data_IF_827756361283
#
_entry.id   IF_827756361283
#
_cell.length_a   1.000
_cell.length_b   1.000
_cell.length_c   1.000
_cell.angle_alpha   90.00
_cell.angle_beta   90.00
_cell.angle_gamma   90.00
#
_symmetry.space_group_name_H-M   'P 1'
#
loop_
_entity.id
_entity.type
_entity.pdbx_description
1 polymer ?
#
# COMPACT_ATOMS: atom_id res chain seq x y z
N UNK A 1 41.43 43.79 84.01
CA UNK A 1 40.22 44.35 83.10
C UNK A 1 40.30 43.82 81.24
N UNK A 2 41.72 43.98 80.92
CA UNK A 2 41.79 43.56 79.35
C UNK A 2 41.30 42.03 78.99
N UNK A 3 41.84 41.48 79.76
CA UNK A 3 41.43 39.91 79.72
C UNK A 3 39.89 38.88 79.82
N UNK A 4 39.22 40.35 80.21
CA UNK A 4 37.36 39.56 80.56
C UNK A 4 37.27 40.63 79.27
N UNK A 5 37.49 41.05 78.78
CA UNK A 5 36.82 42.17 77.59
C UNK A 5 37.37 40.75 76.31
N UNK A 6 38.09 40.66 76.00
CA UNK A 6 38.74 39.52 74.93
C UNK A 6 37.93 38.32 75.26
N UNK A 7 37.87 37.17 76.35
CA UNK A 7 36.87 36.10 76.23
C UNK A 7 35.74 36.84 76.22
N UNK A 8 34.90 37.55 76.50
CA UNK A 8 33.62 37.98 76.34
C UNK A 8 33.52 38.46 74.68
N UNK A 9 34.36 38.95 73.75
CA UNK A 9 34.22 38.93 72.31
C UNK A 9 34.45 37.27 71.67
N UNK A 10 35.41 36.87 71.71
CA UNK A 10 35.62 35.67 71.30
C UNK A 10 34.04 34.45 71.63
N UNK A 11 33.61 34.82 72.62
CA UNK A 11 32.42 34.02 73.24
C UNK A 11 31.51 34.40 72.28
N UNK A 12 30.99 36.07 72.12
CA UNK A 12 30.28 36.94 70.81
C UNK A 12 30.42 36.00 69.44
N UNK A 13 31.89 35.85 69.41
CA UNK A 13 31.87 35.53 67.79
C UNK A 13 31.18 34.15 67.89
N UNK A 14 31.72 32.84 69.03
CA UNK A 14 31.53 31.45 68.90
C UNK A 14 29.87 31.64 69.00
N UNK A 15 29.39 32.48 69.71
CA UNK A 15 27.52 32.30 69.39
C UNK A 15 27.19 33.06 68.10
N UNK A 16 27.84 33.94 67.71
CA UNK A 16 27.15 34.32 65.94
C UNK A 16 27.28 33.18 64.89
N UNK A 17 28.66 32.37 65.09
CA UNK A 17 28.74 31.36 64.47
C UNK A 17 27.78 30.22 64.24
N UNK A 18 27.91 29.91 65.81
CA UNK A 18 26.79 29.06 65.86
C UNK A 18 25.13 29.24 65.41
N UNK A 19 24.75 30.46 65.67
CA UNK A 19 23.69 30.85 64.87
C UNK A 19 23.56 30.95 63.42
N UNK A 20 24.82 31.20 62.92
CA UNK A 20 24.96 31.43 61.21
C UNK A 20 24.75 30.07 60.73
N UNK A 21 25.24 29.02 61.81
CA UNK A 21 25.49 27.73 61.26
C UNK A 21 23.92 27.44 61.09
N UNK A 22 23.15 27.30 62.49
CA UNK A 22 21.90 26.95 62.52
C UNK A 22 20.91 27.52 61.55
N UNK A 23 21.27 28.76 60.84
CA UNK A 23 20.35 29.22 60.26
C UNK A 23 20.64 28.49 58.60
N UNK A 24 22.18 28.11 58.35
CA UNK A 24 22.24 27.47 57.13
C UNK A 24 21.42 26.24 57.37
N UNK A 25 21.76 25.55 57.97
CA UNK A 25 21.33 24.15 58.64
C UNK A 25 19.58 23.85 58.42
N UNK A 26 18.68 25.38 58.83
CA UNK A 26 17.65 25.15 58.45
C UNK A 26 16.96 25.72 57.19
N UNK A 27 17.66 26.52 56.47
CA UNK A 27 17.88 26.65 55.02
C UNK A 27 17.70 25.94 54.21
N UNK A 28 19.11 24.59 54.17
CA UNK A 28 19.48 23.58 53.59
C UNK A 28 18.37 22.28 53.92
N UNK A 29 17.90 22.57 55.45
CA UNK A 29 16.75 21.58 55.49
C UNK A 29 15.21 21.71 54.92
N UNK A 30 14.68 23.04 54.74
CA UNK A 30 13.58 23.87 54.13
C UNK A 30 14.08 23.49 52.48
N UNK A 31 15.42 23.59 51.74
CA UNK A 31 15.73 23.56 50.46
C UNK A 31 15.43 21.92 50.19
N UNK A 32 15.66 21.09 51.00
CA UNK A 32 16.08 19.57 50.54
C UNK A 32 14.18 18.98 51.04
N UNK A 33 13.47 19.90 51.69
CA UNK A 33 12.00 19.28 51.71
C UNK A 33 11.52 19.62 50.60
N UNK A 34 11.68 21.15 50.12
CA UNK A 34 11.26 21.76 48.75
C UNK A 34 11.15 20.25 47.85
N UNK A 35 12.35 20.23 47.85
CA UNK A 35 13.21 19.21 46.35
C UNK A 35 12.57 17.71 46.42
N UNK A 36 12.31 17.09 48.07
CA UNK A 36 11.80 16.36 47.86
C UNK A 36 10.06 16.02 47.53
N UNK A 37 9.18 17.25 47.85
CA UNK A 37 7.92 17.62 47.77
C UNK A 37 8.00 17.52 45.92
N UNK A 38 8.89 18.49 45.32
CA UNK A 38 8.18 18.63 43.83
C UNK A 38 8.43 16.99 43.26
N UNK A 39 9.42 16.03 43.39
CA UNK A 39 9.60 14.97 42.93
C UNK A 39 8.63 13.50 43.41
N UNK A 40 8.16 14.25 45.04
CA UNK A 40 6.60 13.60 45.57
C UNK A 40 5.62 14.01 44.07
N UNK A 41 5.20 15.09 44.21
CA UNK A 41 3.96 16.13 43.31
C UNK A 41 4.63 15.54 41.93
N UNK A 42 5.56 15.68 41.26
CA UNK A 42 6.08 15.06 39.60
C UNK A 42 5.13 13.57 39.46
N UNK A 43 5.96 12.58 40.78
CA UNK A 43 5.19 11.39 40.63
C UNK A 43 4.12 11.03 40.49
N UNK A 44 2.94 11.81 41.62
CA UNK A 44 1.94 12.16 41.89
C UNK A 44 0.89 11.96 40.26
N UNK A 45 1.48 13.44 39.69
CA UNK A 45 0.93 13.62 38.32
C UNK A 45 1.39 12.61 37.28
N UNK A 46 2.34 11.91 37.47
CA UNK A 46 2.83 11.14 36.46
C UNK A 46 1.63 9.49 36.83
N UNK A 47 1.37 9.18 38.19
CA UNK A 47 0.99 8.17 38.33
C UNK A 47 -0.46 8.51 38.25
N UNK A 48 -1.16 9.59 38.17
CA UNK A 48 -2.49 10.24 37.62
C UNK A 48 -2.49 9.71 35.93
N UNK A 49 -1.44 10.37 35.58
CA UNK A 49 -1.55 10.39 33.92
C UNK A 49 -1.54 9.13 32.97
N UNK A 50 -0.91 7.85 33.77
CA UNK A 50 -0.05 6.51 33.73
C UNK A 50 -1.42 5.90 32.73
N UNK A 51 -3.17 6.51 33.31
CA UNK A 51 -3.73 5.41 32.46
C UNK A 51 -4.57 5.97 31.38
N UNK A 52 -4.09 7.46 30.82
CA UNK A 52 -3.77 7.75 29.61
C UNK A 52 -2.60 7.53 28.59
N UNK A 53 -1.12 7.70 29.38
CA UNK A 53 0.09 7.45 28.96
C UNK A 53 0.23 6.03 28.14
N UNK A 54 -0.42 5.16 28.97
CA UNK A 54 -0.75 3.50 28.07
C UNK A 54 -1.28 3.42 26.78
N UNK A 55 -2.25 3.62 27.19
CA UNK A 55 -3.02 3.49 25.53
C UNK A 55 -2.27 4.67 24.22
N UNK A 56 -1.78 5.33 24.71
CA UNK A 56 -1.57 6.53 23.93
C UNK A 56 0.28 5.86 23.00
N UNK A 57 0.93 5.35 24.11
CA UNK A 57 2.07 4.40 24.07
C UNK A 57 1.70 3.54 22.74
N UNK A 58 0.49 2.63 22.90
CA UNK A 58 0.46 1.43 22.70
C UNK A 58 0.07 1.83 21.08
N UNK A 59 -0.57 3.09 21.12
CA UNK A 59 -1.31 3.68 19.43
C UNK A 59 -0.43 3.90 18.93
N UNK A 60 0.93 4.67 19.66
CA UNK A 60 2.15 5.33 19.10
C UNK A 60 2.96 3.32 18.78
N UNK A 61 3.04 2.24 19.46
CA UNK A 61 3.49 1.31 18.67
C UNK A 61 3.08 0.69 17.66
N UNK A 62 1.48 0.53 17.76
CA UNK A 62 0.71 0.28 16.55
C UNK A 62 1.17 0.84 15.32
N UNK A 63 1.20 2.15 15.37
CA UNK A 63 1.63 3.42 14.49
C UNK A 63 2.72 2.78 13.59
N UNK A 64 4.10 2.67 14.27
CA UNK A 64 5.37 1.65 13.94
C UNK A 64 4.80 0.96 13.86
N UNK A 65 4.32 0.12 14.15
CA UNK A 65 4.88 -1.85 13.56
C UNK A 65 3.64 -1.21 12.31
N UNK A 66 2.61 -0.86 12.12
CA UNK A 66 1.61 -0.80 11.12
C UNK A 66 2.66 -0.07 9.73
N UNK A 67 3.25 1.12 10.34
CA UNK A 67 4.13 1.87 9.29
C UNK A 67 4.88 0.68 8.48
N UNK A 68 5.88 -0.17 9.49
CA UNK A 68 7.22 -0.56 9.05
C UNK A 68 6.42 -2.36 8.42
N UNK A 69 5.30 -2.72 8.84
CA UNK A 69 4.54 -3.81 7.94
C UNK A 69 4.30 -3.20 6.98
N UNK A 70 3.81 -1.81 6.58
CA UNK A 70 3.31 -1.61 5.08
C UNK A 70 4.32 -1.34 4.22
N UNK A 71 5.74 -0.87 5.01
CA UNK A 71 6.56 -0.91 3.88
C UNK A 71 7.18 -2.03 3.26
N UNK A 72 6.96 -2.86 4.15
CA UNK A 72 8.39 -3.99 4.06
C UNK A 72 7.59 -5.32 3.83
N UNK A 73 6.73 -5.67 4.16
CA UNK A 73 5.86 -6.53 3.88
C UNK A 73 4.83 -7.40 2.81
N UNK A 74 5.34 -8.09 1.76
CA UNK A 74 4.20 -7.75 0.47
C UNK A 74 3.68 -8.91 1.20
N UNK A 75 1.98 -8.72 0.81
CA UNK A 75 0.72 -9.80 0.85
C UNK A 75 0.28 -10.27 -0.18
N UNK A 76 0.66 -11.56 -0.49
CA UNK A 76 -0.22 -12.49 -1.09
C UNK A 76 -1.47 -12.77 -0.53
N UNK A 77 -2.56 -11.96 -1.51
CA UNK A 77 -4.25 -12.19 -1.27
C UNK A 77 -4.93 -13.27 -1.97
N UNK A 78 -5.64 -13.75 -1.34
CA UNK A 78 -6.32 -14.60 -1.94
C UNK A 78 -7.51 -14.36 -2.02
N UNK A 79 -8.49 -14.29 -3.21
CA UNK A 79 -9.86 -13.89 -3.59
C UNK A 79 -10.69 -15.16 -4.49
N UNK A 80 -11.56 -14.75 -4.18
CA UNK A 80 -12.55 -15.75 -4.52
C UNK A 80 -13.83 -14.98 -4.95
N UNK A 81 -13.93 -15.14 -6.96
CA UNK A 81 -14.72 -14.43 -7.21
C UNK A 81 -16.13 -15.47 -7.83
N UNK A 82 -17.61 -15.16 -7.61
CA UNK A 82 -18.21 -15.95 -8.18
C UNK A 82 -18.76 -15.54 -9.34
N UNK A 83 -18.72 -16.24 -10.32
CA UNK A 83 -18.78 -15.63 -11.81
C UNK A 83 -19.84 -17.16 -11.94
N UNK A 84 -21.34 -16.40 -12.04
CA UNK A 84 -22.31 -17.54 -12.54
C UNK A 84 -22.50 -17.54 -13.81
N UNK A 85 -22.10 -16.76 -14.60
CA UNK A 85 -21.93 -16.73 -16.19
C UNK A 85 -20.71 -17.12 -16.98
N UNK A 86 -19.44 -17.37 -16.15
CA UNK A 86 -18.65 -17.96 -16.73
C UNK A 86 -18.99 -19.55 -17.36
N UNK A 87 -17.87 -19.56 -18.24
CA UNK A 87 -18.09 -21.33 -18.98
C UNK A 87 -17.52 -22.40 -17.55
N UNK A 88 -18.14 -23.12 -17.12
CA UNK A 88 -17.85 -24.37 -16.31
C UNK A 88 -16.58 -24.54 -16.29
N UNK A 89 -15.83 -24.66 -17.44
CA UNK A 89 -14.34 -25.16 -17.43
C UNK A 89 -13.51 -23.99 -16.98
N UNK A 90 -13.90 -22.58 -16.77
CA UNK A 90 -13.08 -21.90 -15.94
C UNK A 90 -13.41 -21.83 -14.46
N UNK A 91 -14.18 -22.64 -14.16
CA UNK A 91 -14.52 -23.06 -12.73
C UNK A 91 -12.97 -23.64 -11.92
N UNK A 92 -12.87 -22.58 -10.99
CA UNK A 92 -11.55 -22.74 -10.12
C UNK A 92 -10.17 -22.67 -10.68
N UNK A 93 -10.58 -21.83 -12.45
CA UNK A 93 -9.51 -20.78 -12.80
C UNK A 93 -8.57 -19.86 -11.58
N UNK A 94 -7.42 -19.90 -11.74
CA UNK A 94 -6.83 -19.20 -10.93
C UNK A 94 -5.31 -18.14 -11.39
N UNK A 95 -5.97 -17.25 -11.07
CA UNK A 95 -5.59 -15.77 -11.77
C UNK A 95 -4.20 -14.82 -10.92
N UNK A 96 -3.15 -15.11 -11.17
CA UNK A 96 -2.06 -13.69 -10.85
C UNK A 96 -2.27 -12.68 -11.30
N UNK A 97 -2.54 -11.84 -10.12
CA UNK A 97 -2.60 -10.31 -10.60
C UNK A 97 -1.64 -9.32 -10.02
N UNK A 98 -0.75 -8.65 -10.69
CA UNK A 98 0.31 -7.76 -10.15
C UNK A 98 -0.35 -6.43 -10.95
N UNK A 99 0.31 -5.38 -10.32
CA UNK A 99 -0.25 -4.08 -10.74
C UNK A 99 0.92 -3.11 -9.56
N UNK A 100 1.37 -2.03 -10.60
CA UNK A 100 1.63 -0.78 -9.68
C UNK A 100 3.05 -1.10 -8.68
N UNK A 101 4.15 -1.70 -9.49
CA UNK A 101 5.38 -2.40 -9.47
C UNK A 101 6.56 -0.91 -8.71
N UNK A 102 6.33 0.23 -10.16
CA UNK A 102 7.25 0.98 -9.98
C UNK A 102 8.98 1.04 -9.57
N UNK A 103 9.12 1.31 -8.24
CA UNK A 103 10.17 1.17 -7.91
C UNK A 103 11.12 -0.14 -7.94
N UNK A 104 10.78 -0.87 -9.28
CA UNK A 104 11.82 -2.23 -10.04
C UNK A 104 13.00 -2.17 -9.75
N UNK A 105 13.68 -1.22 -9.41
CA UNK A 105 15.39 -0.88 -9.17
C UNK A 105 15.85 -1.66 -8.10
N UNK A 106 14.85 -1.30 -7.08
CA UNK A 106 15.34 -2.05 -5.76
C UNK A 106 15.12 -3.48 -5.64
N UNK A 107 16.52 -4.15 -5.34
CA UNK A 107 16.68 -5.36 -5.47
C UNK A 107 15.84 -6.17 -4.17
N UNK A 108 15.66 -5.08 -3.45
CA UNK A 108 14.62 -5.94 -2.31
C UNK A 108 13.14 -6.29 -2.79
N UNK A 109 12.56 -5.27 -3.66
CA UNK A 109 10.84 -5.51 -4.03
C UNK A 109 11.19 -6.42 -5.33
N UNK A 110 12.01 -6.81 -5.58
CA UNK A 110 11.87 -8.31 -6.94
C UNK A 110 11.99 -9.43 -6.16
N UNK A 111 13.22 -9.70 -5.37
CA UNK A 111 13.17 -10.98 -4.52
C UNK A 111 11.78 -11.53 -3.85
N UNK A 112 11.13 -10.28 -3.05
CA UNK A 112 9.89 -10.15 -1.99
C UNK A 112 8.84 -10.81 -3.02
N UNK A 113 8.62 -10.30 -4.12
CA UNK A 113 7.70 -10.40 -5.28
C UNK A 113 7.65 -12.08 -5.79
N UNK A 114 8.77 -12.26 -5.85
CA UNK A 114 9.09 -13.81 -6.19
C UNK A 114 8.84 -15.13 -5.19
N UNK A 115 9.66 -14.63 -3.96
CA UNK A 115 9.73 -15.53 -2.99
C UNK A 115 8.16 -15.44 -2.26
N UNK A 116 7.32 -14.34 -2.83
CA UNK A 116 5.92 -14.80 -2.52
C UNK A 116 5.19 -15.68 -3.14
N UNK A 117 5.02 -15.68 -4.65
CA UNK A 117 4.44 -16.35 -5.39
C UNK A 117 4.87 -17.85 -5.97
N UNK A 118 6.35 -18.37 -5.43
CA UNK A 118 6.75 -19.81 -5.56
C UNK A 118 6.47 -20.85 -4.90
N UNK A 119 5.66 -20.38 -4.14
CA UNK A 119 5.16 -21.78 -3.89
C UNK A 119 2.84 -21.65 -4.13
N UNK A 120 2.96 -20.95 -4.62
CA UNK A 120 1.58 -20.10 -4.87
C UNK A 120 1.30 -20.94 -6.44
N UNK A 121 0.30 -21.72 -6.71
CA UNK A 121 -0.13 -22.04 -7.84
C UNK A 121 -1.29 -21.10 -8.59
N UNK A 122 -0.93 -20.65 -10.03
CA UNK A 122 -2.11 -19.88 -10.81
C UNK A 122 -2.03 -20.24 -11.90
N UNK A 123 -2.76 -20.67 -12.94
CA UNK A 123 -2.85 -20.67 -14.33
C UNK A 123 -2.59 -19.74 -15.06
N UNK A 124 -2.63 -18.84 -15.29
CA UNK A 124 -2.27 -17.08 -15.91
C UNK A 124 -2.03 -16.20 -15.19
N UNK A 125 -1.43 -15.36 -15.25
CA UNK A 125 -1.13 -13.72 -14.95
C UNK A 125 -1.17 -12.84 -15.69
N UNK A 126 -2.00 -11.55 -14.96
CA UNK A 126 -2.25 -10.36 -15.77
C UNK A 126 -1.49 -9.39 -14.61
N UNK A 127 -0.68 -8.31 -15.54
CA UNK A 127 0.24 -6.72 -15.00
C UNK A 127 -0.93 -6.18 -15.29
N UNK A 128 -1.53 -5.13 -14.60
CA UNK A 128 -1.99 -4.30 -15.06
C UNK A 128 -1.10 -2.60 -14.87
N UNK A 129 -0.20 -2.73 -15.66
CA UNK A 129 0.57 -1.26 -15.40
C UNK A 129 1.20 -0.75 -14.59
N UNK A 130 1.91 0.25 -14.80
CA UNK A 130 2.59 1.00 -13.35
C UNK A 130 3.56 0.31 -12.85
N UNK A 131 4.65 -0.47 -13.92
CA UNK A 131 5.91 -1.25 -13.49
C UNK A 131 6.92 -0.26 -13.38
N UNK A 132 7.02 0.94 -13.57
CA UNK A 132 7.66 1.95 -13.61
C UNK A 132 7.41 2.96 -13.31
N UNK A 133 8.32 4.05 -12.60
CA UNK A 133 8.13 5.77 -12.35
C UNK A 133 8.18 6.78 -13.86
N UNK A 134 9.10 6.49 -14.08
CA UNK A 134 9.29 6.99 -15.77
C UNK A 134 10.17 6.85 -17.01
N UNK A 135 10.58 5.70 -16.50
CA UNK A 135 12.13 5.02 -17.19
C UNK A 135 12.08 3.54 -17.50
N UNK A 136 11.80 3.23 -18.38
CA UNK A 136 11.53 1.79 -19.16
C UNK A 136 12.64 1.17 -18.18
N UNK A 137 13.91 1.27 -18.42
CA UNK A 137 15.28 1.21 -17.91
C UNK A 137 14.91 0.47 -15.99
N UNK A 138 13.86 0.78 -15.71
CA UNK A 138 13.43 0.63 -14.30
C UNK A 138 12.93 -0.78 -14.13
N UNK A 139 12.27 -1.43 -15.56
CA UNK A 139 12.18 -2.32 -15.55
C UNK A 139 13.66 -3.74 -15.71
N UNK A 140 14.18 -3.24 -16.31
CA UNK A 140 15.61 -4.11 -16.43
C UNK A 140 15.85 -5.08 -15.29
N UNK A 141 16.13 -4.38 -14.14
CA UNK A 141 15.95 -5.34 -12.74
C UNK A 141 15.06 -6.74 -12.56
N UNK A 142 13.48 -6.78 -13.43
CA UNK A 142 12.77 -7.38 -13.22
C UNK A 142 13.16 -8.31 -14.23
N UNK A 143 13.31 -8.22 -15.48
CA UNK A 143 13.65 -9.10 -16.43
C UNK A 143 13.66 -10.35 -16.34
N UNK A 144 14.83 -11.59 -15.46
CA UNK A 144 14.64 -12.67 -15.49
C UNK A 144 13.58 -12.78 -14.39
N UNK A 145 13.25 -12.03 -13.72
CA UNK A 145 11.84 -12.75 -12.91
C UNK A 145 10.58 -13.20 -13.86
N UNK A 146 10.66 -12.09 -14.34
CA UNK A 146 9.30 -12.21 -15.55
C UNK A 146 9.63 -13.50 -16.63
N UNK A 147 11.04 -13.14 -17.24
CA UNK A 147 10.92 -14.38 -17.72
C UNK A 147 10.57 -15.33 -17.15
N UNK A 148 11.01 -16.29 -15.99
CA UNK A 148 10.79 -17.38 -15.22
C UNK A 148 9.20 -16.83 -15.28
N UNK A 149 8.22 -15.99 -14.88
CA UNK A 149 7.18 -16.00 -14.62
C UNK A 149 6.39 -16.14 -16.36
N UNK A 150 6.85 -16.08 -17.31
CA UNK A 150 6.26 -16.23 -18.40
C UNK A 150 6.31 -17.58 -18.89
N UNK A 151 7.56 -18.07 -18.45
CA UNK A 151 7.80 -19.49 -18.72
C UNK A 151 6.82 -20.69 -17.62
N UNK A 152 6.23 -19.81 -17.23
CA UNK A 152 5.46 -21.23 -16.14
C UNK A 152 4.18 -20.84 -16.57
N UNK A 153 3.56 -19.15 -16.84
CA UNK A 153 2.29 -19.11 -17.23
C UNK A 153 2.09 -18.32 -18.25
N UNK A 154 1.19 -18.79 -19.15
CA UNK A 154 0.29 -16.56 -20.06
C UNK A 154 0.52 -15.91 -18.88
N UNK A 155 1.26 -15.00 -19.54
CA UNK A 155 1.68 -13.75 -18.69
C UNK A 155 0.75 -12.32 -20.14
N UNK A 156 -0.31 -11.73 -19.47
CA UNK A 156 -0.72 -10.63 -20.44
C UNK A 156 -0.34 -9.07 -19.59
N UNK A 157 0.05 -8.14 -20.10
CA UNK A 157 -0.18 -6.70 -19.77
C UNK A 157 -0.80 -5.65 -20.26
N UNK A 158 -1.11 -5.20 -19.94
CA UNK A 158 -1.63 -3.31 -19.95
C UNK A 158 -0.91 -1.99 -19.12
N UNK A 159 -0.86 -1.19 -20.71
CA UNK A 159 0.05 -0.19 -19.70
C UNK A 159 -0.92 0.88 -18.81
N UNK A 160 0.12 0.86 -17.62
CA UNK A 160 -0.70 2.73 -16.90
C UNK A 160 -0.02 4.09 -17.34
N UNK A 161 -0.86 4.87 -16.75
CA UNK A 161 -0.06 6.22 -16.65
C UNK A 161 1.34 6.11 -16.54
N UNK A 162 1.97 5.71 -16.34
CA UNK A 162 3.56 6.01 -16.04
C UNK A 162 4.14 5.19 -17.29
N UNK A 163 3.66 4.40 -17.94
CA UNK A 163 4.35 3.93 -19.43
C UNK A 163 4.25 4.51 -20.68
N UNK A 164 3.27 5.66 -20.58
CA UNK A 164 3.39 6.85 -21.81
C UNK A 164 4.37 7.31 -22.61
N UNK A 165 5.37 7.55 -21.33
CA UNK A 165 6.18 8.05 -22.10
C UNK A 165 7.37 7.30 -23.02
N UNK A 166 7.19 6.07 -21.82
CA UNK A 166 8.03 4.75 -22.55
C UNK A 166 7.38 3.68 -23.03
N UNK A 167 6.09 3.77 -23.41
CA UNK A 167 5.77 2.67 -24.22
C UNK A 167 6.02 1.61 -25.38
N UNK A 168 6.38 2.61 -26.12
CA UNK A 168 7.33 1.41 -26.64
C UNK A 168 8.45 0.49 -26.86
N UNK A 169 8.92 1.18 -26.32
CA UNK A 169 10.35 0.40 -25.05
C UNK A 169 9.65 -0.57 -24.48
N UNK A 170 8.92 -0.39 -23.41
CA UNK A 170 7.89 -1.52 -23.00
C UNK A 170 7.25 -2.54 -23.42
N UNK A 171 6.63 -2.10 -24.18
CA UNK A 171 6.28 -2.84 -25.44
C UNK A 171 6.78 -4.06 -25.96
N UNK A 172 8.43 -3.15 -26.54
CA UNK A 172 8.92 -4.10 -26.96
C UNK A 172 9.97 -5.09 -26.16
N UNK A 173 10.09 -4.51 -24.79
CA UNK A 173 10.88 -5.17 -23.73
C UNK A 173 9.99 -6.56 -23.78
N UNK A 174 9.05 -6.24 -23.33
CA UNK A 174 7.96 -7.79 -22.91
C UNK A 174 7.25 -8.46 -23.84
N UNK A 175 7.46 -8.13 -25.07
CA UNK A 175 7.22 -8.96 -25.88
C UNK A 175 8.60 -10.18 -26.60
N UNK A 176 9.72 -9.54 -26.13
CA UNK A 176 11.37 -10.21 -26.24
C UNK A 176 11.11 -10.87 -25.20
N UNK A 177 10.29 -11.11 -23.73
CA UNK A 177 10.40 -12.23 -22.62
C UNK A 177 8.90 -12.88 -23.25
N UNK A 178 8.59 -12.76 -24.02
CA UNK A 178 7.04 -13.84 -24.19
C UNK A 178 5.82 -13.39 -23.41
N UNK A 179 5.98 -11.98 -23.37
CA UNK A 179 5.26 -11.25 -22.44
C UNK A 179 4.16 -10.49 -23.49
N UNK A 180 2.83 -10.68 -23.07
CA UNK A 180 1.88 -10.75 -24.30
C UNK A 180 1.10 -8.71 -24.11
N UNK A 181 1.88 -7.98 -24.90
CA UNK A 181 1.19 -6.92 -24.46
C UNK A 181 -0.24 -6.28 -24.97
N UNK A 182 -1.27 -5.84 -24.57
CA UNK A 182 -2.61 -5.83 -25.13
C UNK A 182 -2.90 -4.50 -25.48
N UNK A 183 -3.31 -3.87 -26.61
CA UNK A 183 -3.60 -2.96 -26.78
C UNK A 183 -4.56 -2.42 -27.71
N UNK A 184 -5.69 -2.00 -26.65
CA UNK A 184 -6.74 -2.01 -26.98
C UNK A 184 -7.67 -2.95 -28.14
N UNK A 185 -7.52 -4.35 -27.21
CA UNK A 185 -7.87 -5.75 -28.24
C UNK A 185 -8.61 -6.38 -27.25
N UNK A 186 -8.95 -7.53 -27.97
CA UNK A 186 -9.92 -8.64 -27.46
C UNK A 186 -9.02 -9.67 -27.80
N UNK A 187 -8.67 -10.64 -27.01
CA UNK A 187 -8.06 -12.18 -27.55
C UNK A 187 -9.32 -12.98 -26.89
N UNK A 188 -9.18 -14.57 -27.40
CA UNK A 188 -9.43 -15.44 -27.02
C UNK A 188 -8.06 -16.53 -26.71
N UNK A 189 -8.43 -17.22 -25.45
CA UNK A 189 -7.67 -18.30 -25.05
C UNK A 189 -8.12 -19.39 -24.64
N UNK A 190 -7.56 -20.96 -24.73
CA UNK A 190 -8.28 -21.81 -24.19
C UNK A 190 -7.53 -21.60 -22.65
N UNK A 191 -8.28 -22.09 -22.02
CA UNK A 191 -8.02 -22.58 -20.62
C UNK A 191 -8.78 -23.38 -20.00
N UNK A 192 -8.27 -25.08 -19.65
CA UNK A 192 -8.38 -26.00 -19.32
C UNK A 192 -9.59 -26.16 -20.23
N UNK A 193 -9.58 -26.13 -21.37
CA UNK A 193 -10.88 -26.69 -22.36
C UNK A 193 -12.09 -25.70 -22.36
N UNK A 194 -11.80 -24.87 -21.92
CA UNK A 194 -13.05 -23.69 -21.91
C UNK A 194 -12.31 -22.18 -22.75
N UNK A 195 -13.45 -21.41 -23.34
CA UNK A 195 -12.90 -20.20 -23.78
C UNK A 195 -12.86 -19.44 -22.62
N UNK A 196 -11.67 -18.71 -22.51
CA UNK A 196 -11.42 -17.20 -21.64
C UNK A 196 -11.29 -15.79 -22.78
N UNK A 197 -12.35 -15.05 -22.27
CA UNK A 197 -11.83 -14.03 -23.39
C UNK A 197 -11.81 -13.04 -22.65
N UNK A 198 -10.45 -12.32 -22.93
CA UNK A 198 -9.36 -11.33 -22.52
C UNK A 198 -9.89 -10.09 -23.12
N UNK A 199 -9.70 -8.61 -22.69
CA UNK A 199 -10.04 -7.16 -23.44
C UNK A 199 -8.75 -6.94 -22.86
N UNK A 200 -7.71 -5.99 -23.25
CA UNK A 200 -6.70 -5.39 -22.42
C UNK A 200 -6.75 -3.85 -22.97
N UNK A 201 -7.22 -2.70 -22.37
CA UNK A 201 -7.39 -1.79 -23.09
C UNK A 201 -5.86 -1.12 -22.40
N UNK A 202 -5.96 -0.02 -22.91
CA UNK A 202 -4.46 1.18 -22.78
C UNK A 202 -5.00 1.75 -21.58
N UNK A 203 -4.30 2.47 -20.98
CA UNK A 203 -4.49 3.68 -19.70
C UNK A 203 -5.70 4.53 -19.93
N UNK A 204 -6.58 4.89 -18.91
CA UNK A 204 -8.01 5.40 -18.87
C UNK A 204 -7.67 7.14 -19.73
N UNK A 205 -6.32 7.53 -19.49
CA UNK A 205 -5.90 9.19 -19.11
C UNK A 205 -5.66 8.64 -21.29
N UNK A 206 -4.77 7.90 -21.13
CA UNK A 206 -4.62 7.62 -23.03
C UNK A 206 -5.77 7.51 -24.05
N UNK A 207 -6.54 6.89 -23.03
CA UNK A 207 -7.60 6.43 -23.86
C UNK A 207 -8.78 7.98 -23.91
N UNK A 208 -8.30 8.82 -22.53
CA UNK A 208 -9.55 9.67 -22.94
C UNK A 208 -8.99 10.82 -23.73
N UNK A 209 -7.38 11.13 -24.19
CA UNK A 209 -6.64 12.10 -24.98
C UNK A 209 -7.14 11.42 -26.28
N UNK A 210 -7.61 10.45 -26.65
CA UNK A 210 -8.45 9.96 -27.93
C UNK A 210 -9.94 10.25 -27.73
N UNK A 211 -10.64 10.96 -27.16
CA UNK A 211 -11.83 11.03 -27.25
C UNK A 211 -12.85 9.55 -26.70
N UNK A 212 -11.28 8.06 -26.32
CA UNK A 212 -12.16 7.03 -25.92
C UNK A 212 -12.82 6.03 -27.45
N UNK A 213 -12.21 6.65 -28.29
CA UNK A 213 -12.45 6.48 -29.56
C UNK A 213 -11.86 4.71 -29.40
N UNK A 214 -10.73 4.08 -29.54
CA UNK A 214 -10.16 2.66 -29.31
C UNK A 214 -10.99 2.39 -28.28
N UNK A 215 -11.82 2.55 -27.03
CA UNK A 215 -12.71 2.06 -26.15
C UNK A 215 -13.75 1.67 -27.18
N UNK A 216 -14.55 2.33 -28.06
CA UNK A 216 -15.66 2.08 -28.35
C UNK A 216 -15.52 1.14 -29.57
N UNK A 217 -14.08 1.10 -30.53
CA UNK A 217 -13.99 0.24 -31.67
C UNK A 217 -14.13 -1.11 -31.42
N UNK A 218 -12.94 -1.22 -30.07
CA UNK A 218 -13.38 -2.80 -29.39
C UNK A 218 -15.22 -3.01 -28.87
N UNK A 219 -15.51 -2.39 -28.02
CA UNK A 219 -16.96 -2.59 -27.51
C UNK A 219 -18.47 -2.24 -28.68
N UNK A 220 -17.52 -1.81 -29.16
CA UNK A 220 -19.13 -1.87 -29.82
C UNK A 220 -19.06 -3.05 -31.13
N UNK A 221 -18.22 -3.85 -31.10
CA UNK A 221 -18.12 -5.52 -31.78
C UNK A 221 -18.41 -6.13 -30.74
N UNK A 222 -18.27 -5.72 -29.49
CA UNK A 222 -18.53 -6.91 -28.58
C UNK A 222 -20.45 -7.59 -28.19
N UNK A 223 -20.61 -8.71 -27.67
CA UNK A 223 -21.62 -8.99 -27.16
C UNK A 223 -21.96 -8.34 -25.70
N UNK A 224 -23.36 -7.78 -25.44
CA UNK A 224 -23.40 -7.15 -24.49
C UNK A 224 -23.44 -8.05 -23.24
N UNK A 225 -23.66 -9.40 -23.28
CA UNK A 225 -23.51 -10.68 -22.31
C UNK A 225 -22.12 -11.36 -22.75
N UNK A 226 -21.63 -12.28 -21.07
CA UNK A 226 -20.96 -13.07 -21.18
C UNK A 226 -19.44 -12.77 -20.54
N UNK A 227 -18.84 -13.59 -19.86
CA UNK A 227 -18.00 -13.79 -18.88
C UNK A 227 -16.77 -13.59 -20.03
N UNK A 228 -16.31 -12.25 -19.28
CA UNK A 228 -14.91 -11.35 -20.05
C UNK A 228 -13.94 -10.76 -18.99
N UNK A 229 -12.64 -11.05 -19.03
CA UNK A 229 -11.87 -10.57 -18.00
C UNK A 229 -11.27 -9.12 -19.08
N UNK A 230 -11.55 -7.88 -18.33
CA UNK A 230 -11.51 -6.38 -18.83
C UNK A 230 -9.94 -6.18 -18.10
N UNK A 231 -8.69 -5.60 -18.63
CA UNK A 231 -7.79 -5.64 -18.03
C UNK A 231 -7.27 -3.97 -18.45
N UNK A 232 -7.56 -3.14 -17.27
CA UNK A 232 -7.39 -2.04 -17.29
C UNK A 232 -6.63 -1.16 -15.99
N UNK A 233 -5.88 -0.17 -16.39
CA UNK A 233 -4.84 0.23 -15.25
C UNK A 233 -5.94 0.83 -14.32
N UNK A 234 -6.41 1.83 -14.39
CA UNK A 234 -7.71 2.94 -13.94
C UNK A 234 -8.57 2.38 -14.00
N UNK A 235 -9.34 2.08 -12.11
CA UNK A 235 -10.87 1.70 -11.74
C UNK A 235 -11.78 2.23 -12.29
N UNK A 236 -12.07 3.39 -12.91
CA UNK A 236 -12.77 4.76 -13.69
C UNK A 236 -13.07 3.82 -15.20
N UNK A 237 -12.68 3.06 -15.26
CA UNK A 237 -13.34 2.54 -16.83
C UNK A 237 -14.13 1.88 -16.44
N UNK A 238 -14.56 1.32 -15.48
CA UNK A 238 -15.92 0.61 -14.95
C UNK A 238 -17.22 1.13 -14.93
N UNK A 239 -17.41 2.34 -14.61
CA UNK A 239 -18.43 3.28 -15.58
C UNK A 239 -18.83 3.32 -16.96
N UNK A 240 -17.73 3.90 -17.88
CA UNK A 240 -17.68 3.16 -18.81
C UNK A 240 -18.50 2.10 -19.45
N UNK A 241 -18.58 0.79 -18.72
CA UNK A 241 -18.89 -0.66 -18.79
C UNK A 241 -20.07 -0.91 -18.21
N UNK A 242 -21.29 -0.11 -18.14
CA UNK A 242 -22.47 -0.11 -17.47
C UNK A 242 -23.54 -0.75 -18.60
N UNK A 243 -23.13 -0.50 -19.96
CA UNK A 243 -24.38 -1.35 -21.07
C UNK A 243 -23.59 -3.03 -21.05
N UNK A 244 -22.71 -2.94 -20.74
CA UNK A 244 -22.23 -4.73 -20.51
C UNK A 244 -21.73 -5.44 -19.28
N UNK A 245 -22.52 -6.50 -19.17
CA UNK A 245 -22.90 -7.41 -18.01
C UNK A 245 -21.38 -8.49 -17.89
N UNK A 246 -21.19 -9.16 -16.94
CA UNK A 246 -20.70 -10.72 -16.43
C UNK A 246 -19.20 -9.88 -16.78
N UNK A 247 -19.15 -8.81 -16.61
CA UNK A 247 -17.14 -8.68 -16.76
C UNK A 247 -16.67 -8.76 -15.48
N UNK A 248 -15.25 -8.96 -15.37
CA UNK A 248 -14.69 -8.77 -14.15
C UNK A 248 -13.62 -7.74 -14.62
N UNK A 249 -13.38 -6.93 -14.45
CA UNK A 249 -12.22 -5.78 -14.66
C UNK A 249 -11.10 -5.76 -13.43
N UNK A 250 -9.95 -5.94 -13.92
CA UNK A 250 -8.86 -5.48 -12.93
C UNK A 250 -8.01 -4.83 -13.53
N UNK A 251 -7.63 -3.62 -12.18
CA UNK A 251 -7.05 -2.72 -11.94
C UNK A 251 -5.75 -2.17 -10.64
N UNK A 252 -5.11 -1.56 -11.08
CA UNK A 252 -4.74 -0.89 -9.79
C UNK A 252 -4.71 0.92 -9.65
N UNK A 253 -3.55 1.36 -9.82
CA UNK A 253 -3.71 2.97 -9.57
C UNK A 253 -3.47 3.29 -8.66
N UNK A 254 -4.60 2.97 -7.36
CA UNK A 254 -4.79 3.41 -6.51
C UNK A 254 -3.88 3.61 -5.54
N UNK A 255 -3.26 2.49 -5.25
CA UNK A 255 -2.06 2.13 -4.44
C UNK A 255 -3.14 1.97 -3.05
N UNK A 256 -3.73 1.21 -3.33
CA UNK A 256 -5.13 1.04 -2.04
C UNK A 256 -5.43 2.47 -0.98
N UNK A 257 -4.90 3.52 -1.55
CA UNK A 257 -5.21 4.90 -1.15
C UNK A 257 -3.95 5.32 -0.12
N UNK A 258 -2.69 5.08 -0.13
CA UNK A 258 -1.46 4.84 0.58
C UNK A 258 -1.43 5.23 2.04
N UNK A 259 -2.46 5.83 2.26
CA UNK A 259 -2.83 6.11 3.86
C UNK A 259 -4.24 5.08 4.21
N UNK A 260 -3.81 4.48 4.76
CA UNK A 260 -5.72 4.54 5.61
C UNK A 260 -5.49 4.34 7.42
N UNK A 261 -7.14 4.22 7.46
CA UNK A 261 -7.46 4.08 8.98
C UNK A 261 -7.63 2.86 9.27
N UNK A 262 -7.27 2.17 10.52
CA UNK A 262 -8.06 0.60 10.94
C UNK A 262 -9.82 1.11 10.56
N UNK A 263 -10.06 0.43 10.41
CA UNK A 263 -11.98 0.17 10.22
C UNK A 263 -12.25 1.03 9.00
N UNK A 264 -11.66 2.02 8.22
CA UNK A 264 -12.22 2.89 7.19
C UNK A 264 -11.57 2.44 6.05
N UNK A 265 -12.41 2.66 4.78
CA UNK A 265 -11.72 2.69 3.61
C UNK A 265 -10.61 3.42 3.06
N UNK A 266 -10.37 3.76 2.06
CA UNK A 266 -9.16 4.34 1.58
C UNK A 266 -9.47 5.90 1.74
N UNK A 267 -8.67 6.41 2.60
CA UNK A 267 -8.75 7.65 2.41
C UNK A 267 -9.02 8.76 1.10
N UNK A 268 -7.35 8.24 0.32
CA UNK A 268 -7.38 9.38 -0.83
C UNK A 268 -6.49 8.28 -2.16
N UNK A 269 -7.34 8.73 -2.74
CA UNK A 269 -6.84 7.82 -4.10
C UNK A 269 -6.37 8.88 -4.95
N UNK A 270 -5.45 8.73 -6.35
CA UNK A 270 -4.83 9.32 -7.31
C UNK A 270 -6.33 9.75 -8.54
N UNK A 271 -6.64 10.85 -8.66
CA UNK A 271 -7.21 11.14 -9.86
C UNK A 271 -9.03 11.52 -9.16
N UNK A 272 -8.89 10.98 -8.25
CA UNK A 272 -10.29 10.50 -7.03
C UNK A 272 -10.68 11.63 -5.97
N UNK A 273 -9.44 11.81 -6.03
CA UNK A 273 -9.47 13.01 -4.25
C UNK A 273 -9.49 12.22 -2.76
N UNK A 274 -10.61 12.85 -2.09
CA UNK A 274 -10.31 12.52 -0.73
C UNK A 274 -11.68 11.60 -0.48
N UNK A 275 -11.39 10.72 0.12
CA UNK A 275 -13.03 9.61 0.22
C UNK A 275 -13.76 8.86 -1.05
N UNK A 276 -12.36 8.26 -2.10
CA UNK A 276 -12.76 7.55 -3.30
C UNK A 276 -13.72 6.66 -3.46
N UNK A 277 -14.51 6.88 -4.56
CA UNK A 277 -15.94 5.40 -4.98
C UNK A 277 -14.84 4.53 -4.97
N UNK A 278 -13.75 4.25 -5.59
CA UNK A 278 -13.10 3.25 -6.33
C UNK A 278 -11.73 2.78 -5.37
N UNK A 279 -11.05 2.62 -4.28
CA UNK A 279 -10.00 2.04 -3.36
C UNK A 279 -9.00 0.90 -3.90
N UNK A 280 -9.39 -0.01 -2.99
CA UNK A 280 -8.80 -0.82 -2.81
C UNK A 280 -9.88 -2.76 -3.03
N UNK A 281 -10.03 -3.56 -3.36
CA UNK A 281 -10.34 -4.67 -3.39
C UNK A 281 -11.44 -5.28 -4.76
N UNK A 282 -12.20 -5.83 -3.82
CA UNK A 282 -13.60 -6.24 -4.55
C UNK A 282 -14.81 -5.55 -4.63
N UNK A 283 -14.87 -4.99 -5.97
CA UNK A 283 -16.62 -3.72 -5.65
C UNK A 283 -17.19 -5.17 -6.83
N UNK A 284 -18.75 -4.58 -6.29
CA UNK A 284 -19.71 -4.80 -7.76
C UNK A 284 -20.09 -3.49 -7.95
N UNK A 285 -20.28 -3.67 -9.57
CA UNK A 285 -20.97 -2.52 -10.23
C UNK A 285 -22.31 -2.59 -11.21
N UNK A 286 -23.42 -2.36 -10.71
CA UNK A 286 -24.37 -3.57 -12.09
C UNK A 286 -24.30 -5.08 -11.87
N UNK A 287 -23.96 -5.80 -12.91
CA UNK A 287 -23.68 -7.04 -13.21
C UNK A 287 -22.06 -7.45 -13.33
N UNK A 288 -21.58 -6.54 -12.78
CA UNK A 288 -19.97 -6.33 -13.57
C UNK A 288 -18.83 -6.27 -11.89
N UNK A 289 -17.83 -6.87 -12.17
CA UNK A 289 -17.33 -7.14 -11.20
C UNK A 289 -15.80 -5.87 -11.45
N UNK A 290 -15.38 -5.38 -10.18
CA UNK A 290 -13.79 -4.68 -10.10
C UNK A 290 -12.99 -5.35 -8.91
N UNK A 291 -12.55 -6.01 -9.46
CA UNK A 291 -10.99 -6.09 -8.53
C UNK A 291 -10.05 -5.10 -8.76
N UNK A 292 -9.48 -4.30 -7.80
CA UNK A 292 -8.18 -3.40 -7.88
C UNK A 292 -7.59 -3.64 -6.79
N UNK A 293 -6.22 -3.88 -7.33
CA UNK A 293 -4.81 -4.27 -6.58
C UNK A 293 -4.60 -2.80 -5.44
N UNK A 294 -3.78 -3.10 -4.51
CA UNK A 294 -3.32 -1.95 -3.89
C UNK A 294 -1.70 -1.85 -4.43
N UNK A 295 -1.37 -2.64 -5.59
CA UNK A 295 -0.11 -2.15 -5.82
C UNK A 295 1.23 -3.23 -5.11
N UNK A 296 2.41 -2.96 -5.47
CA UNK A 296 3.57 -3.23 -5.03
C UNK A 296 4.20 -2.20 -4.24
N UNK A 297 4.57 -1.31 -5.33
CA UNK A 297 5.42 -0.05 -5.00
C UNK A 297 5.02 0.91 -4.60
N UNK A 298 5.41 2.12 -4.60
CA UNK A 298 5.09 3.84 -4.11
C UNK A 298 5.25 4.66 -5.33
N UNK A 299 4.14 5.72 -5.36
CA UNK A 299 4.38 6.47 -5.97
C UNK A 299 5.45 8.21 -5.64
N UNK A 300 5.12 8.77 -6.17
CA UNK A 300 5.94 9.78 -5.80
C UNK A 300 5.86 10.06 -4.33
N UNK A 301 4.60 9.64 -3.59
CA UNK A 301 5.02 9.49 -1.89
C UNK A 301 5.22 8.35 -1.12
N UNK A 302 6.41 8.16 -1.14
CA UNK A 302 6.67 7.31 -0.69
C UNK A 302 6.60 6.19 0.62
N UNK A 303 4.86 6.64 1.38
CA UNK A 303 4.25 6.49 2.54
C UNK A 303 3.48 5.53 2.17
N UNK A 304 3.27 4.41 2.89
CA UNK A 304 2.35 3.44 3.05
C UNK A 304 2.12 2.89 4.43
N UNK A 305 0.79 3.84 5.10
CA UNK A 305 0.32 3.30 6.32
C UNK A 305 -0.91 2.67 6.64
N UNK A 306 -0.66 1.58 7.18
CA UNK A 306 -2.10 0.50 7.35
C UNK A 306 -2.33 -0.23 6.19
N UNK A 307 -1.57 -0.44 5.12
CA UNK A 307 -1.54 0.01 3.48
C UNK A 307 -0.59 -1.14 3.46
N UNK A 308 -0.58 -2.44 3.52
CA UNK A 308 0.71 -3.07 2.95
C UNK A 308 0.65 -3.31 1.65
N UNK A 309 1.64 -3.33 0.74
CA UNK A 309 1.92 -3.56 -0.87
C UNK A 309 1.07 -5.19 -0.90
N UNK A 310 0.39 -5.91 -2.05
CA UNK A 310 -0.46 -6.64 -2.48
C UNK A 310 0.20 -7.45 -3.70
N UNK A 311 0.04 -8.70 -4.19
CA UNK A 311 0.31 -9.18 -5.13
C UNK A 311 -1.25 -10.34 -5.10
N UNK A 312 -2.03 -9.74 -5.67
CA UNK A 312 -3.83 -10.91 -5.69
C UNK A 312 -3.45 -12.78 -6.68
N UNK A 313 -4.11 -13.31 -5.79
CA UNK A 313 -4.38 -14.77 -6.10
C UNK A 313 -5.94 -14.86 -6.29
N UNK A 314 -6.21 -14.38 -7.76
CA UNK A 314 -7.81 -14.39 -8.09
C UNK A 314 -8.94 -15.86 -8.65
N UNK A 315 -9.53 -16.43 -7.53
CA UNK A 315 -10.00 -17.82 -8.54
C UNK A 315 -11.69 -17.80 -8.20
N UNK A 316 -11.46 -17.88 -9.60
CA UNK A 316 -13.20 -18.37 -10.35
C UNK A 316 -13.58 -19.60 -9.53
N UNK A 317 -15.09 -19.09 -8.98
CA UNK A 317 -15.91 -20.02 -8.83
C UNK A 317 -17.15 -20.05 -9.49
N UNK A 318 -17.57 -20.92 -10.11
CA UNK A 318 -18.91 -20.63 -11.33
C UNK A 318 -19.73 -21.48 -10.96
#
# INVERSE_FOLDING_TARGET
MIKITEHMEEARLFISLAFSIKEIGSGFFKFYKRIKRFFSDVKNVLGKLRPLLYPVLALFVLCIVSFVCSMRFLKVKKVKIHAENAPPELNKLRMLHISDIHNASEKNITLDIWKSIEKETFDIAFITGDMTVSDFKQMLPLKESLEELAERVPVFFVDGNHEVFSYEETRKFLEEINIRVLENEKITIDMNGGELEIIGLRDYATLKSQNFKPFYEVFEKEEKEGFRIVLEHQPQIIEMLSDYDNLLVLSGHTHGGQIRLPFMKTIYAPNQGFFPKWGDGLYESGKNMLYISRGIGTTIFPIRFFNRPEIAIIEIEV
#
